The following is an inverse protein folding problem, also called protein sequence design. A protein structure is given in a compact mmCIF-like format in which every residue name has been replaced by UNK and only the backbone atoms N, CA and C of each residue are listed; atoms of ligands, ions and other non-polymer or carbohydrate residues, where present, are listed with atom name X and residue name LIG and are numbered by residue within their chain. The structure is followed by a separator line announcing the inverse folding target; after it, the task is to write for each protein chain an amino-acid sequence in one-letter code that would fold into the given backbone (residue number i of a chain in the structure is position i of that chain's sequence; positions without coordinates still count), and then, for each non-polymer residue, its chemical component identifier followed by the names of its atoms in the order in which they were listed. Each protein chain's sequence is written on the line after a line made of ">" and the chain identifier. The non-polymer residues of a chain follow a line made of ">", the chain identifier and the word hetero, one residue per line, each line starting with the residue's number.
data_IF_829985738285
#
_entry.id   IF_829985738285
#
_cell.length_a   1.000
_cell.length_b   1.000
_cell.length_c   1.000
_cell.angle_alpha   90.00
_cell.angle_beta   90.00
_cell.angle_gamma   90.00
#
_symmetry.space_group_name_H-M   'P 1'
#
loop_
_entity.id
_entity.type
_entity.pdbx_description
1 polymer ?
#
# COMPACT_ATOMS: atom_id res chain seq x y z
N UNK A 1 10.31 -7.17 -21.74
CA UNK A 1 11.35 -6.66 -20.45
C UNK A 1 10.83 -7.41 -19.62
N UNK A 2 11.97 -7.91 -18.03
CA UNK A 2 11.24 -8.08 -17.07
C UNK A 2 11.60 -7.37 -16.04
N UNK A 3 10.22 -7.08 -15.15
CA UNK A 3 9.78 -6.54 -14.01
C UNK A 3 10.91 -6.89 -12.82
N UNK A 4 11.94 -6.20 -12.81
CA UNK A 4 13.03 -6.46 -11.75
C UNK A 4 12.26 -6.40 -10.26
N UNK A 5 11.46 -5.91 -10.11
CA UNK A 5 10.85 -5.27 -8.55
C UNK A 5 9.57 -6.25 -8.22
N UNK A 6 9.46 -7.14 -9.98
CA UNK A 6 7.97 -8.18 -9.72
C UNK A 6 6.92 -7.19 -8.74
N UNK A 7 6.39 -6.04 -9.39
CA UNK A 7 5.83 -5.61 -8.91
C UNK A 7 4.24 -5.81 -9.57
N UNK A 8 4.27 -6.25 -10.94
CA UNK A 8 3.51 -6.46 -11.89
C UNK A 8 2.87 -8.07 -11.88
N UNK A 9 3.50 -8.45 -10.92
CA UNK A 9 3.95 -10.46 -10.53
C UNK A 9 2.63 -10.78 -9.47
N UNK A 10 2.44 -12.03 -9.80
CA UNK A 10 1.69 -12.90 -8.63
C UNK A 10 2.83 -13.20 -7.70
N UNK A 11 2.24 -12.51 -6.10
CA UNK A 11 3.02 -12.57 -4.84
C UNK A 11 3.25 -13.97 -4.05
N UNK A 12 2.26 -14.38 -4.42
CA UNK A 12 1.89 -16.33 -3.67
C UNK A 12 3.15 -16.92 -4.20
N UNK A 13 3.08 -16.97 -5.29
CA UNK A 13 4.65 -18.26 -5.33
C UNK A 13 6.02 -18.13 -4.69
N UNK A 14 6.07 -16.64 -4.12
CA UNK A 14 7.41 -16.72 -3.23
C UNK A 14 7.21 -17.50 -1.41
N UNK A 15 5.77 -17.79 -1.33
CA UNK A 15 5.04 -18.45 0.02
C UNK A 15 4.89 -19.58 0.08
N UNK A 16 5.63 -20.40 -0.71
CA UNK A 16 5.07 -21.99 -0.77
C UNK A 16 4.70 -22.95 0.41
N UNK A 17 4.93 -22.08 1.27
CA UNK A 17 5.03 -23.13 2.72
C UNK A 17 3.04 -22.76 3.31
N UNK A 18 3.27 -21.04 2.55
CA UNK A 18 1.95 -20.32 2.68
C UNK A 18 0.68 -21.11 2.40
N UNK A 19 1.10 -21.59 0.86
CA UNK A 19 0.22 -22.16 -0.50
C UNK A 19 -0.27 -23.50 0.75
N UNK A 20 0.85 -24.34 0.79
CA UNK A 20 0.43 -25.75 1.23
C UNK A 20 -0.55 -25.92 2.22
N UNK A 21 0.21 -24.91 3.41
CA UNK A 21 -1.13 -24.32 4.71
C UNK A 21 -2.05 -24.29 4.19
N UNK A 22 -2.51 -23.31 3.46
CA UNK A 22 -4.06 -23.55 2.77
C UNK A 22 -4.41 -24.58 2.24
N UNK A 23 -3.65 -24.80 1.44
CA UNK A 23 -4.62 -26.24 0.76
C UNK A 23 -4.99 -27.26 1.77
N UNK A 24 -4.04 -27.51 3.00
CA UNK A 24 -4.27 -28.18 3.94
C UNK A 24 -5.43 -28.13 5.10
N UNK A 25 -5.69 -27.25 4.72
CA UNK A 25 -6.60 -26.61 5.80
C UNK A 25 -8.14 -26.17 5.45
N UNK A 26 -8.53 -27.63 5.47
CA UNK A 26 -10.01 -28.26 5.42
C UNK A 26 -10.43 -27.83 6.21
N UNK A 27 -10.20 -27.45 8.14
CA UNK A 27 -11.16 -26.96 8.95
C UNK A 27 -10.35 -26.38 8.99
N UNK A 28 -11.51 -24.93 10.39
CA UNK A 28 -10.60 -24.08 11.08
C UNK A 28 -9.78 -24.42 12.04
N UNK A 29 -9.87 -25.46 12.69
CA UNK A 29 -8.67 -26.04 13.48
C UNK A 29 -7.31 -25.53 13.10
N UNK A 30 -7.18 -26.02 11.86
CA UNK A 30 -6.16 -26.06 11.25
C UNK A 30 -5.67 -24.50 10.34
N UNK A 31 -6.89 -24.24 10.07
CA UNK A 31 -7.01 -22.43 8.90
C UNK A 31 -6.12 -21.47 9.66
N UNK A 32 -6.75 -21.52 11.62
CA UNK A 32 -6.30 -20.07 12.81
C UNK A 32 -5.23 -20.16 12.92
N UNK A 33 -4.21 -21.47 12.58
CA UNK A 33 -3.08 -21.17 13.34
C UNK A 33 -1.84 -20.77 11.63
N UNK A 34 -2.67 -21.20 10.60
CA UNK A 34 -1.47 -20.00 9.26
C UNK A 34 -2.13 -18.57 9.26
N UNK A 35 -1.12 -18.30 9.85
CA UNK A 35 -0.57 -16.50 10.50
C UNK A 35 -0.64 -15.52 9.13
N UNK A 36 -1.13 -14.32 9.02
CA UNK A 36 -0.78 -13.57 8.12
C UNK A 36 0.51 -13.33 7.62
N UNK A 37 0.81 -13.54 5.84
CA UNK A 37 2.33 -12.93 5.50
C UNK A 37 2.64 -11.52 5.80
N UNK A 38 1.32 -10.64 5.48
CA UNK A 38 1.40 -9.60 5.45
C UNK A 38 0.55 -8.79 5.76
N UNK A 39 0.60 -7.51 7.13
CA UNK A 39 -0.09 -6.59 7.10
C UNK A 39 -0.16 -4.84 6.92
N UNK A 40 -0.72 -4.88 6.73
CA UNK A 40 -0.86 -3.18 6.14
C UNK A 40 -1.69 -2.61 7.46
N UNK A 41 -0.96 -1.29 7.77
CA UNK A 41 -1.37 -0.38 9.12
C UNK A 41 -1.98 1.10 8.65
N UNK A 42 -2.75 1.49 9.28
CA UNK A 42 -3.44 2.80 9.24
C UNK A 42 -2.64 3.17 10.52
N UNK A 43 -1.42 4.08 10.44
CA UNK A 43 -1.14 4.74 11.86
C UNK A 43 -1.64 6.03 12.07
N UNK A 44 -2.58 6.84 10.84
CA UNK A 44 -2.91 8.27 11.00
C UNK A 44 -4.69 7.65 9.68
N UNK A 45 -5.52 7.88 10.69
CA UNK A 45 -6.65 8.22 9.75
C UNK A 45 -6.84 9.15 9.02
N UNK A 46 -5.83 10.99 9.49
CA UNK A 46 -5.93 11.67 8.74
C UNK A 46 -5.46 12.23 7.48
N UNK A 47 -5.71 12.66 6.30
CA UNK A 47 -4.78 12.87 5.71
C UNK A 47 -4.50 14.37 5.14
N UNK A 48 -3.28 14.92 4.54
CA UNK A 48 -3.65 16.29 4.09
C UNK A 48 -3.62 16.57 2.96
N UNK A 49 -3.90 15.80 2.14
CA UNK A 49 -4.10 15.82 0.83
C UNK A 49 -6.44 15.26 0.38
N UNK A 50 -6.78 15.44 -0.63
CA UNK A 50 -7.51 15.52 -0.78
C UNK A 50 -7.69 15.00 -2.12
N UNK A 51 -7.54 14.26 -2.56
CA UNK A 51 -7.38 13.26 -3.94
C UNK A 51 -8.24 13.18 -4.99
N UNK A 52 -8.63 13.57 -6.20
CA UNK A 52 -9.80 13.00 -6.97
C UNK A 52 -10.03 11.58 -6.93
N UNK A 53 -8.92 11.22 -6.97
CA UNK A 53 -8.87 9.43 -6.84
C UNK A 53 -8.40 8.51 -5.98
N UNK A 54 -9.39 9.35 -4.60
CA UNK A 54 -9.13 8.91 -3.14
C UNK A 54 -9.88 7.49 -3.14
N UNK A 55 -9.59 6.28 -3.12
CA UNK A 55 -11.00 5.16 -2.99
C UNK A 55 -11.22 4.59 -1.76
N UNK A 56 -10.70 5.68 -0.59
CA UNK A 56 -11.06 5.06 0.66
C UNK A 56 -12.06 6.81 1.28
N UNK A 57 -12.23 7.77 0.36
CA UNK A 57 -12.61 9.10 0.78
C UNK A 57 -13.99 8.53 1.81
N UNK A 58 -14.66 8.00 1.63
CA UNK A 58 -15.69 7.71 2.42
C UNK A 58 -16.05 7.37 3.66
N UNK A 59 -14.37 7.70 4.17
CA UNK A 59 -13.81 6.64 5.49
C UNK A 59 -13.77 8.66 6.54
N UNK A 60 -13.63 9.57 5.57
CA UNK A 60 -13.58 11.21 5.85
C UNK A 60 -12.64 11.45 6.45
N UNK A 61 -11.65 10.96 6.40
CA UNK A 61 -10.34 11.68 6.97
C UNK A 61 -10.19 11.42 8.24
N UNK A 62 -10.57 11.23 9.94
CA UNK A 62 -10.85 11.22 10.67
C UNK A 62 -9.19 11.73 12.03
N UNK A 63 -8.95 12.50 12.26
CA UNK A 63 -7.88 13.04 13.33
C UNK A 63 -7.85 12.09 14.29
N UNK A 64 -7.46 10.48 14.04
CA UNK A 64 -7.20 9.82 14.69
C UNK A 64 -5.91 9.10 14.73
N UNK A 65 -4.93 8.88 15.24
CA UNK A 65 -4.07 7.91 15.57
C UNK A 65 -3.54 6.92 16.09
N UNK A 66 -3.04 5.96 15.81
CA UNK A 66 -2.96 4.31 16.18
C UNK A 66 -2.44 4.52 17.91
N UNK A 67 -2.46 3.75 18.52
CA UNK A 67 -1.73 3.88 20.66
C UNK A 67 -0.49 3.43 19.86
N UNK A 68 0.51 4.25 20.36
CA UNK A 68 2.03 3.96 20.08
C UNK A 68 2.14 2.41 21.07
N UNK A 69 1.95 2.28 22.00
CA UNK A 69 2.36 1.26 23.20
C UNK A 69 1.43 -0.13 22.84
N UNK A 70 0.25 -0.02 22.23
CA UNK A 70 -0.26 -0.98 21.74
C UNK A 70 -0.24 -1.70 20.68
N UNK A 71 0.24 -0.95 19.29
CA UNK A 71 0.96 -1.18 17.98
C UNK A 71 1.91 -1.90 18.52
N UNK A 72 3.24 -0.91 19.32
CA UNK A 72 4.33 -1.55 19.48
C UNK A 72 4.22 -3.28 20.00
N UNK A 73 3.84 -3.01 20.89
CA UNK A 73 3.50 -4.68 21.44
C UNK A 73 2.87 -5.91 20.22
N UNK A 74 1.89 -5.33 19.32
CA UNK A 74 1.84 -6.01 18.48
C UNK A 74 2.24 -6.22 17.08
N UNK A 75 3.40 -5.74 16.87
CA UNK A 75 4.50 -5.99 16.28
C UNK A 75 4.99 -6.82 16.36
N UNK A 76 5.95 -6.97 17.95
CA UNK A 76 6.52 -7.99 18.67
C UNK A 76 5.98 -9.39 18.22
N UNK A 77 4.34 -9.32 18.86
CA UNK A 77 3.23 -10.40 18.73
C UNK A 77 3.34 -11.23 17.38
N UNK A 78 3.26 -9.82 16.34
CA UNK A 78 2.77 -10.49 14.91
C UNK A 78 4.10 -11.03 14.41
N UNK A 79 5.56 -10.96 14.68
CA UNK A 79 6.41 -11.48 14.13
C UNK A 79 6.72 -13.04 14.75
N UNK A 80 6.18 -12.98 16.21
CA UNK A 80 6.52 -13.97 17.21
C UNK A 80 5.69 -14.98 16.35
N UNK A 81 4.60 -14.77 15.72
CA UNK A 81 3.60 -15.97 15.38
C UNK A 81 3.44 -15.94 14.03
N UNK A 82 4.92 -15.61 13.23
CA UNK A 82 5.37 -15.68 11.84
C UNK A 82 4.48 -14.64 10.33
N UNK A 83 4.42 -13.51 11.07
CA UNK A 83 4.13 -12.77 10.22
C UNK A 83 5.38 -11.90 9.40
N UNK A 84 5.10 -12.13 8.20
CA UNK A 84 6.85 -11.72 7.28
C UNK A 84 7.12 -10.27 7.52
N UNK A 85 5.90 -9.47 7.46
CA UNK A 85 6.16 -8.29 7.10
C UNK A 85 4.93 -7.18 6.72
N UNK A 86 5.07 -5.98 7.38
CA UNK A 86 4.13 -4.73 7.55
C UNK A 86 3.83 -3.73 6.42
N UNK A 87 3.31 -3.02 6.63
CA UNK A 87 3.17 -1.80 5.67
C UNK A 87 2.72 -0.44 6.49
N UNK A 88 2.99 0.38 6.41
CA UNK A 88 2.57 1.63 7.13
C UNK A 88 1.87 2.63 5.79
N UNK A 89 0.43 2.64 5.59
CA UNK A 89 -0.48 3.00 4.55
C UNK A 89 -1.84 3.19 5.20
N UNK A 90 -2.48 3.34 4.07
CA UNK A 90 -3.84 3.11 4.84
C UNK A 90 -4.47 4.76 4.59
N UNK A 91 -6.15 4.73 5.00
CA UNK A 91 -6.89 5.62 4.82
C UNK A 91 -6.53 7.23 5.00
N UNK A 92 -5.24 7.22 5.53
CA UNK A 92 -5.06 8.45 5.80
C UNK A 92 -3.30 8.38 5.22
N UNK A 93 -2.42 9.50 6.09
CA UNK A 93 -1.50 9.70 5.68
C UNK A 93 0.09 8.93 6.90
N UNK A 94 0.40 7.91 6.58
CA UNK A 94 1.16 7.36 7.94
C UNK A 94 2.35 8.35 8.71
N UNK A 95 2.48 9.19 7.84
CA UNK A 95 3.88 10.18 8.20
C UNK A 95 3.32 11.32 9.25
N UNK A 96 2.14 11.48 9.53
CA UNK A 96 0.98 12.36 10.07
C UNK A 96 1.46 11.97 11.76
N UNK A 97 1.82 10.54 11.77
CA UNK A 97 1.86 10.19 13.15
C UNK A 97 3.32 10.52 13.81
N UNK A 98 3.05 11.23 14.70
CA UNK A 98 4.55 11.72 15.46
C UNK A 98 5.32 10.78 15.66
N UNK A 99 4.72 9.91 16.20
CA UNK A 99 5.40 8.53 16.65
C UNK A 99 6.14 7.50 15.82
N UNK A 100 6.14 7.98 14.40
CA UNK A 100 6.57 6.81 12.97
C UNK A 100 7.54 6.53 13.09
N UNK A 101 8.59 7.16 13.73
CA UNK A 101 10.11 6.45 14.04
C UNK A 101 10.06 5.04 14.46
N UNK A 102 9.26 5.41 15.72
CA UNK A 102 8.90 4.31 16.78
C UNK A 102 8.82 3.26 16.47
N UNK A 103 7.96 3.09 15.59
CA UNK A 103 7.08 1.81 14.90
C UNK A 103 8.42 1.17 13.63
N UNK A 104 8.89 2.15 12.97
CA UNK A 104 10.07 1.92 12.10
C UNK A 104 10.76 0.77 13.04
N UNK A 105 11.62 1.18 14.37
CA UNK A 105 12.61 0.57 14.97
C UNK A 105 11.81 -0.49 15.79
N UNK A 106 10.92 -0.48 15.78
CA UNK A 106 10.43 -1.98 16.27
C UNK A 106 9.37 -2.87 15.68
N UNK A 107 9.72 -2.22 14.50
CA UNK A 107 9.36 -3.63 12.93
C UNK A 107 10.99 -3.95 13.44
N UNK A 108 12.08 -3.39 12.71
CA UNK A 108 13.69 -3.74 12.13
C UNK A 108 13.55 -4.73 13.57
N UNK A 109 13.90 -4.05 15.25
CA UNK A 109 14.54 -4.93 16.09
C UNK A 109 13.76 -5.95 16.23
N UNK A 110 12.28 -6.16 15.64
CA UNK A 110 11.64 -7.23 15.77
C UNK A 110 11.81 -8.06 13.89
N UNK A 111 12.80 -7.44 13.25
CA UNK A 111 13.21 -8.48 12.19
C UNK A 111 11.80 -8.51 10.98
N UNK A 112 10.77 -7.56 11.42
CA UNK A 112 9.62 -7.72 10.28
C UNK A 112 10.31 -6.51 8.92
N UNK A 113 10.27 -7.20 7.67
CA UNK A 113 10.24 -6.31 6.56
C UNK A 113 9.17 -5.35 6.89
N UNK A 114 9.67 -4.08 6.45
CA UNK A 114 8.44 -2.91 6.49
C UNK A 114 8.60 -1.97 4.82
N UNK A 115 7.82 -1.52 5.19
CA UNK A 115 7.55 -0.61 3.64
C UNK A 115 5.95 0.86 4.12
N UNK A 116 6.28 1.45 3.43
CA UNK A 116 5.16 2.72 3.72
C UNK A 116 5.13 2.72 2.44
N UNK A 117 3.68 3.46 2.11
CA UNK A 117 3.32 4.45 0.84
C UNK A 117 2.18 5.26 1.63
N UNK A 118 2.83 6.67 0.65
CA UNK A 118 3.28 8.18 1.55
C UNK A 118 2.63 8.94 0.46
N UNK A 119 1.58 9.82 0.80
CA UNK A 119 2.12 10.99 -0.12
C UNK A 119 3.14 12.04 -0.65
N UNK A 120 4.63 11.78 0.12
CA UNK A 120 5.60 12.13 0.15
C UNK A 120 5.62 13.83 0.67
N UNK A 121 4.60 14.51 0.98
CA UNK A 121 4.93 16.03 1.51
C UNK A 121 5.81 15.74 2.90
N UNK A 122 5.93 14.74 4.10
CA UNK A 122 5.87 14.83 5.27
C UNK A 122 7.36 13.50 5.42
N UNK A 123 7.56 12.96 4.30
CA UNK A 123 9.27 12.05 3.62
C UNK A 123 10.21 12.20 4.60
N UNK A 124 10.67 13.71 5.32
CA UNK A 124 12.00 14.02 5.51
C UNK A 124 11.43 13.86 7.16
N UNK A 125 10.21 13.77 7.18
CA UNK A 125 10.00 12.82 9.20
C UNK A 125 10.73 11.75 9.08
N UNK A 126 10.33 10.76 8.40
CA UNK A 126 11.24 9.87 8.14
C UNK A 126 12.99 9.86 8.37
N UNK A 127 13.11 9.00 9.44
CA UNK A 127 14.63 9.37 10.06
C UNK A 127 15.45 8.42 9.24
N UNK A 128 14.83 7.32 9.45
CA UNK A 128 15.83 6.05 9.04
C UNK A 128 15.32 5.26 7.99
N UNK A 129 15.13 5.95 6.40
CA UNK A 129 14.47 5.45 5.31
C UNK A 129 15.05 3.93 5.29
N UNK A 130 16.28 3.90 5.69
CA UNK A 130 17.51 2.50 5.33
C UNK A 130 16.95 1.35 5.98
N UNK A 131 16.20 1.58 6.84
CA UNK A 131 15.23 0.44 7.47
C UNK A 131 14.30 -0.27 7.33
N UNK A 132 14.01 0.29 5.78
CA UNK A 132 12.86 0.02 5.30
C UNK A 132 13.08 -0.87 4.32
N UNK A 133 12.15 -1.85 3.44
CA UNK A 133 12.32 -2.33 2.51
C UNK A 133 12.10 -2.06 1.37
N UNK A 134 11.22 -1.04 1.61
CA UNK A 134 10.89 -0.07 0.30
C UNK A 134 9.53 1.09 0.99
N UNK A 135 10.13 1.96 0.10
CA UNK A 135 9.40 3.21 0.17
C UNK A 135 8.73 3.78 -1.21
N UNK A 136 6.99 3.80 -1.16
CA UNK A 136 6.55 4.08 -2.34
C UNK A 136 5.99 5.51 -2.17
N UNK A 137 6.32 6.41 -2.91
CA UNK A 137 5.22 7.59 -2.71
C UNK A 137 4.52 8.08 -4.19
N UNK A 138 3.21 7.90 -3.41
CA UNK A 138 1.92 8.20 -4.37
C UNK A 138 2.08 9.90 -4.74
N UNK A 139 2.53 10.15 -6.28
CA UNK A 139 2.51 10.97 -6.72
C UNK A 139 2.18 10.97 -8.21
N UNK A 140 0.99 11.51 -8.63
CA UNK A 140 0.11 11.15 -9.78
C UNK A 140 0.24 12.53 -10.73
N UNK A 141 0.91 12.99 -11.15
CA UNK A 141 1.21 14.21 -11.39
C UNK A 141 2.57 14.48 -12.28
N UNK A 142 2.80 15.18 -13.56
CA UNK A 142 3.62 15.32 -14.36
C UNK A 142 4.59 16.41 -13.78
N UNK A 143 3.24 17.77 -13.27
CA UNK A 143 3.80 19.36 -12.75
C UNK A 143 3.56 19.61 -11.53
N UNK A 144 3.19 21.03 -11.44
CA UNK A 144 2.53 21.68 -10.00
C UNK A 144 1.45 21.85 -10.02
N UNK A 145 1.17 22.47 -11.79
CA UNK A 145 -0.50 22.23 -11.55
C UNK A 145 -1.27 21.23 -11.13
N UNK A 146 -0.85 20.20 -12.11
CA UNK A 146 -1.75 18.78 -12.56
C UNK A 146 -2.00 18.49 -11.11
N UNK A 147 -0.84 18.16 -10.52
CA UNK A 147 -0.28 17.72 -8.66
C UNK A 147 -1.45 18.46 -7.63
N UNK A 148 -1.36 20.07 -7.90
CA UNK A 148 -2.20 20.27 -6.63
C UNK A 148 -3.93 20.35 -7.41
N UNK A 149 -4.17 20.42 -8.59
CA UNK A 149 -5.07 19.62 -9.14
C UNK A 149 -5.92 18.35 -8.44
N UNK A 150 -4.98 17.34 -8.95
CA UNK A 150 -5.23 15.85 -8.58
C UNK A 150 -5.36 15.84 -7.68
N UNK A 151 -4.01 15.86 -6.39
CA UNK A 151 -4.28 15.73 -4.98
C UNK A 151 -4.85 16.72 -4.25
N UNK A 152 -5.86 17.67 -4.76
CA UNK A 152 -6.42 18.91 -4.27
C UNK A 152 -5.42 19.31 -2.95
N UNK A 153 -4.09 19.94 -3.51
CA UNK A 153 -3.21 20.47 -2.29
C UNK A 153 -2.36 21.93 -3.03
N UNK A 154 -1.48 22.48 -2.26
CA UNK A 154 -0.79 23.85 -2.87
C UNK A 154 0.33 23.31 -3.86
N UNK A 155 0.54 24.13 -4.55
CA UNK A 155 1.45 23.49 -5.84
C UNK A 155 3.15 23.89 -5.02
N UNK A 156 2.85 24.36 -3.86
CA UNK A 156 4.19 24.64 -3.47
C UNK A 156 4.46 22.91 -2.70
N UNK A 157 3.68 22.29 -2.44
CA UNK A 157 3.77 20.67 -2.37
C UNK A 157 4.12 19.78 -3.09
N UNK A 158 4.15 20.27 -4.61
CA UNK A 158 5.17 19.58 -5.45
C UNK A 158 6.56 19.70 -5.10
N UNK A 159 7.07 20.71 -4.80
CA UNK A 159 8.55 21.01 -4.51
C UNK A 159 9.06 19.99 -3.32
N UNK A 160 8.22 20.17 -1.94
CA UNK A 160 8.39 19.48 -1.10
C UNK A 160 8.27 17.85 -1.05
N UNK A 161 7.70 17.38 -1.81
CA UNK A 161 7.81 15.86 -2.21
C UNK A 161 8.82 15.61 -2.95
N UNK A 162 9.21 16.55 -4.18
CA UNK A 162 10.49 16.29 -4.91
C UNK A 162 11.97 16.24 -3.91
N UNK A 163 11.95 17.30 -2.93
CA UNK A 163 12.96 17.61 -1.84
C UNK A 163 13.04 16.33 -1.05
N UNK A 164 11.64 15.77 -0.36
CA UNK A 164 11.85 14.94 0.37
C UNK A 164 12.26 13.84 -0.31
N UNK A 165 11.70 13.33 -1.58
CA UNK A 165 12.27 11.85 -2.44
C UNK A 165 13.70 12.02 -2.51
N UNK A 166 14.25 12.94 -2.97
CA UNK A 166 15.56 13.32 -3.40
C UNK A 166 16.32 13.61 -1.76
N UNK A 167 15.89 13.65 -0.72
CA UNK A 167 17.44 13.71 0.73
C UNK A 167 16.81 11.85 1.06
N UNK A 168 15.79 11.02 0.74
CA UNK A 168 14.98 10.05 1.28
C UNK A 168 16.17 9.41 0.28
N UNK A 169 16.56 9.37 -0.97
CA UNK A 169 17.47 8.70 -1.80
C UNK A 169 18.85 8.77 -1.14
N UNK A 170 19.48 9.87 -0.65
CA UNK A 170 20.91 9.85 -0.24
C UNK A 170 20.63 9.28 1.19
N UNK A 171 19.49 9.00 1.53
CA UNK A 171 19.42 8.11 2.65
C UNK A 171 19.27 7.02 2.97
N UNK A 172 18.39 6.28 2.24
CA UNK A 172 17.44 5.01 1.99
C UNK A 172 18.53 4.02 1.91
N UNK A 173 20.16 3.96 2.26
CA UNK A 173 20.45 2.81 1.38
C UNK A 173 20.71 1.84 0.99
N UNK A 174 19.80 0.58 1.36
CA UNK A 174 19.48 -0.37 0.12
C UNK A 174 17.72 -0.64 0.60
N UNK A 175 17.53 0.33 0.68
CA UNK A 175 16.00 0.40 0.34
C UNK A 175 15.60 0.88 -0.90
N UNK A 176 14.33 0.17 -1.26
CA UNK A 176 14.30 0.23 -2.76
C UNK A 176 12.93 1.58 -2.73
N UNK A 177 13.48 2.49 -3.27
CA UNK A 177 12.31 4.02 -3.41
C UNK A 177 12.03 4.19 -4.16
N UNK A 178 10.47 3.80 -4.72
CA UNK A 178 9.61 4.59 -5.94
C UNK A 178 8.80 5.29 -5.81
N UNK A 179 8.25 5.61 -7.12
CA UNK A 179 7.35 6.53 -7.22
C UNK A 179 6.40 5.51 -8.25
N UNK A 180 4.43 6.05 -7.55
CA UNK A 180 3.62 5.45 -8.38
C UNK A 180 2.33 6.31 -8.78
N UNK A 181 2.13 6.52 -9.28
CA UNK A 181 1.13 7.33 -10.16
C UNK A 181 0.10 6.20 -10.36
N UNK A 182 -1.31 6.31 -10.17
CA UNK A 182 -2.48 6.02 -10.55
C UNK A 182 -2.88 6.67 -12.04
N UNK A 183 -2.74 6.03 -12.99
CA UNK A 183 -3.53 7.15 -13.85
C UNK A 183 -4.75 7.19 -14.01
N UNK A 184 -4.74 8.42 -14.99
CA UNK A 184 -5.98 8.81 -15.16
C UNK A 184 -6.01 9.65 -16.24
N UNK A 185 -7.48 9.97 -16.62
CA UNK A 185 -7.56 10.92 -18.07
C UNK A 185 -7.31 12.00 -17.66
N UNK A 186 -6.91 12.72 -16.70
CA UNK A 186 -6.36 13.81 -16.82
C UNK A 186 -4.98 14.26 -16.18
N UNK A 187 -4.01 13.19 -16.31
CA UNK A 187 -2.63 13.22 -16.04
C UNK A 187 -2.09 12.28 -17.10
N UNK A 188 -2.32 11.44 -17.74
CA UNK A 188 -1.74 10.21 -18.47
C UNK A 188 -0.84 10.43 -19.13
N UNK A 189 -1.07 11.70 -19.97
CA UNK A 189 -0.14 12.75 -21.04
C UNK A 189 1.29 13.54 -20.42
N UNK A 190 0.86 13.55 -19.04
CA UNK A 190 1.94 13.83 -18.20
C UNK A 190 2.96 12.78 -17.74
N UNK A 191 2.71 11.74 -18.39
CA UNK A 191 3.71 10.40 -17.78
C UNK A 191 5.21 10.31 -18.01
N UNK A 192 5.69 11.41 -19.13
CA UNK A 192 6.74 11.51 -19.68
C UNK A 192 7.64 12.63 -18.56
N UNK A 193 7.07 13.37 -18.09
CA UNK A 193 7.35 14.65 -17.47
C UNK A 193 7.60 14.18 -15.69
N UNK A 194 6.96 12.80 -15.51
CA UNK A 194 6.69 12.33 -14.32
C UNK A 194 7.86 11.72 -14.20
N UNK A 195 7.95 10.40 -15.22
CA UNK A 195 9.46 9.68 -15.62
C UNK A 195 10.39 10.51 -15.54
N UNK A 196 10.61 11.56 -16.10
CA UNK A 196 12.15 12.11 -16.15
C UNK A 196 12.31 12.53 -14.57
N UNK A 197 11.04 13.40 -13.97
CA UNK A 197 11.43 13.96 -13.03
C UNK A 197 11.56 12.70 -11.73
N UNK A 198 11.11 11.44 -11.95
CA UNK A 198 11.42 10.17 -11.10
C UNK A 198 12.83 9.77 -10.97
N UNK A 199 13.45 9.96 -12.43
CA UNK A 199 14.74 9.42 -12.55
C UNK A 199 15.71 10.12 -12.56
N UNK A 200 15.85 11.49 -12.37
CA UNK A 200 16.73 12.81 -11.95
C UNK A 200 16.46 12.97 -10.64
N UNK A 201 15.18 12.88 -9.68
CA UNK A 201 15.60 12.29 -8.59
C UNK A 201 16.07 11.45 -8.11
N UNK A 202 16.75 10.41 -8.67
CA UNK A 202 17.46 8.97 -8.01
C UNK A 202 16.76 7.73 -7.04
N UNK A 203 15.13 8.47 -7.96
CA UNK A 203 14.31 7.38 -7.20
C UNK A 203 14.56 5.92 -8.23
N UNK A 204 14.43 4.62 -7.59
CA UNK A 204 14.98 3.54 -8.17
C UNK A 204 13.43 2.78 -9.23
N UNK A 205 12.18 3.52 -9.12
CA UNK A 205 11.43 2.84 -9.81
C UNK A 205 10.43 3.99 -10.11
N UNK A 206 9.35 4.25 -10.98
CA UNK A 206 7.87 4.75 -11.15
C UNK A 206 7.20 3.16 -11.71
N UNK A 207 6.05 3.53 -11.07
CA UNK A 207 5.06 2.39 -11.11
C UNK A 207 3.80 3.03 -11.90
N UNK A 208 3.39 2.63 -12.92
CA UNK A 208 2.25 3.19 -13.36
C UNK A 208 0.99 2.22 -13.09
N UNK A 209 0.16 2.47 -12.26
CA UNK A 209 -1.57 1.33 -12.39
C UNK A 209 -2.61 1.59 -12.49
N UNK A 210 -3.56 1.46 -12.48
CA UNK A 210 -5.04 1.78 -13.01
C UNK A 210 -5.66 2.10 -12.09
N UNK A 211 -6.58 2.74 -11.21
CA UNK A 211 -7.38 3.01 -10.47
C UNK A 211 -8.34 2.04 -10.02
N UNK A 212 -8.29 1.42 -8.89
CA UNK A 212 -9.33 0.77 -8.46
C UNK A 212 -10.51 1.43 -7.53
N UNK A 213 -11.35 1.05 -8.10
CA UNK A 213 -13.03 1.68 -7.74
C UNK A 213 -13.15 1.07 -6.24
N UNK A 214 -13.21 2.14 -5.32
CA UNK A 214 -13.22 1.32 -4.39
C UNK A 214 -14.89 1.30 -3.60
N UNK A 215 -15.04 0.03 -2.93
CA UNK A 215 -16.25 -0.46 -2.99
C UNK A 215 -17.47 0.62 -2.25
N UNK A 216 -16.86 1.80 -1.18
CA UNK A 216 -17.87 2.44 -0.43
C UNK A 216 -17.19 4.01 -1.10
N UNK A 217 -16.18 4.17 -1.92
CA UNK A 217 -16.00 5.49 -2.45
C UNK A 217 -16.86 6.21 -3.10
N UNK A 218 -16.83 7.56 -2.57
CA UNK A 218 -17.96 8.69 -2.55
C UNK A 218 -17.68 8.58 -3.99
N UNK A 219 -16.16 9.05 -4.75
CA UNK A 219 -16.01 9.50 -6.07
C UNK A 219 -15.81 8.30 -6.77
N UNK A 220 -16.88 8.17 -7.92
CA UNK A 220 -16.91 7.06 -9.02
C UNK A 220 -15.64 7.58 -9.70
N UNK A 221 -15.30 6.52 -10.41
CA UNK A 221 -14.50 6.65 -11.88
C UNK A 221 -13.97 5.22 -12.44
N UNK A 222 -15.34 4.19 -12.24
CA UNK A 222 -15.40 3.17 -12.98
C UNK A 222 -15.26 3.29 -14.40
N UNK A 223 -15.33 4.09 -14.95
CA UNK A 223 -15.55 4.91 -16.49
C UNK A 223 -14.02 4.62 -17.95
N UNK A 224 -13.28 4.45 -16.37
CA UNK A 224 -11.65 4.89 -17.28
C UNK A 224 -11.69 4.06 -18.40
N UNK A 225 -11.43 4.16 -19.66
CA UNK A 225 -10.85 3.63 -20.59
C UNK A 225 -9.35 3.87 -20.75
N UNK A 226 -8.97 2.28 -20.56
CA UNK A 226 -7.32 2.20 -20.48
C UNK A 226 -7.08 1.64 -21.85
N UNK A 227 -7.60 1.49 -22.87
CA UNK A 227 -7.23 1.03 -24.29
C UNK A 227 -6.59 2.48 -24.90
N UNK A 228 -7.17 3.45 -24.49
CA UNK A 228 -6.83 4.28 -24.74
C UNK A 228 -5.31 5.30 -24.84
N UNK A 229 -5.24 4.61 -23.85
CA UNK A 229 -3.86 5.16 -22.81
C UNK A 229 -2.70 4.39 -23.35
N UNK A 230 -3.10 3.08 -23.49
CA UNK A 230 -2.20 1.73 -23.62
C UNK A 230 -0.83 2.16 -24.56
N UNK A 231 -1.06 2.36 -25.34
CA UNK A 231 0.14 2.18 -26.38
C UNK A 231 1.37 3.34 -26.32
N UNK A 232 0.73 4.93 -25.22
CA UNK A 232 1.81 5.80 -25.04
C UNK A 232 2.43 5.13 -23.69
N UNK A 233 1.69 4.55 -22.43
CA UNK A 233 2.17 4.02 -21.26
C UNK A 233 2.87 2.87 -21.24
N UNK A 234 2.77 2.17 -22.46
CA UNK A 234 3.55 0.78 -22.63
C UNK A 234 4.34 1.49 -23.07
N UNK A 235 5.08 2.16 -24.15
CA UNK A 235 6.19 2.82 -24.45
C UNK A 235 6.87 3.45 -23.43
N UNK A 236 6.54 4.03 -22.75
CA UNK A 236 7.30 4.91 -21.32
C UNK A 236 8.77 3.92 -20.56
N UNK A 237 8.96 2.55 -20.79
CA UNK A 237 9.71 1.56 -20.05
C UNK A 237 10.89 1.76 -21.40
N UNK A 238 10.32 1.34 -22.24
CA UNK A 238 11.76 1.51 -23.36
C UNK A 238 12.48 2.94 -23.84
N UNK A 239 11.69 3.89 -23.36
CA UNK A 239 12.32 5.25 -23.12
C UNK A 239 13.45 5.44 -21.98
N UNK A 240 12.46 5.06 -20.72
CA UNK A 240 13.01 5.84 -19.45
C UNK A 240 14.19 5.05 -19.11
N UNK A 241 13.78 3.38 -19.26
CA UNK A 241 14.80 2.54 -18.32
C UNK A 241 16.34 2.69 -18.63
N UNK A 242 16.84 2.37 -17.21
CA UNK A 242 18.02 2.75 -16.99
C UNK A 242 18.80 1.61 -16.46
N UNK A 243 19.92 1.16 -16.39
CA UNK A 243 20.60 -0.02 -14.98
C UNK A 243 19.87 0.40 -13.58
N UNK A 244 19.89 1.57 -12.79
CA UNK A 244 19.29 2.15 -11.73
C UNK A 244 17.81 2.85 -11.76
N UNK A 245 17.05 2.99 -12.72
CA UNK A 245 15.62 3.17 -12.87
C UNK A 245 14.76 2.21 -13.58
N UNK A 246 13.52 1.81 -13.17
CA UNK A 246 12.52 1.58 -13.99
C UNK A 246 11.34 2.18 -14.23
N UNK A 247 10.49 2.29 -15.86
CA UNK A 247 9.45 2.37 -15.47
C UNK A 247 8.84 1.08 -16.19
N UNK A 248 7.64 0.84 -14.95
CA UNK A 248 6.96 -0.38 -14.73
C UNK A 248 5.45 0.43 -14.94
N UNK A 249 4.82 -0.35 -15.99
CA UNK A 249 3.41 -0.60 -16.42
C UNK A 249 2.93 -1.53 -15.97
N UNK A 250 1.88 -1.19 -15.22
CA UNK A 250 1.13 -2.84 -14.45
C UNK A 250 -0.01 -3.10 -15.24
N UNK A 251 0.24 -3.49 -16.49
CA UNK A 251 -0.52 -4.39 -17.92
C UNK A 251 -1.51 -5.35 -17.30
N UNK A 252 -1.22 -6.07 -16.59
CA UNK A 252 -1.76 -7.23 -16.24
C UNK A 252 -3.04 -6.70 -15.45
N UNK A 253 -2.19 -5.66 -13.78
CA UNK A 253 -3.56 -5.66 -13.67
C UNK A 253 -4.36 -4.64 -13.91
N UNK A 254 -4.30 -3.93 -15.26
CA UNK A 254 -5.20 -3.11 -16.25
C UNK A 254 -6.44 -3.96 -16.79
N UNK A 255 -6.00 -5.21 -17.24
CA UNK A 255 -6.13 -6.40 -17.90
C UNK A 255 -7.58 -6.87 -17.19
N UNK A 256 -6.92 -7.38 -15.73
CA UNK A 256 -7.41 -8.06 -15.08
C UNK A 256 -8.69 -7.15 -14.52
N UNK A 257 -8.63 -5.71 -14.02
CA UNK A 257 -9.42 -4.95 -13.77
C UNK A 257 -11.33 -5.05 -14.94
N UNK A 258 -10.85 -4.99 -16.12
CA UNK A 258 -11.96 -5.25 -17.30
C UNK A 258 -12.45 -6.65 -17.20
N UNK A 259 -11.90 -7.90 -16.31
CA UNK A 259 -12.49 -9.29 -16.57
C UNK A 259 -13.49 -9.31 -15.48
N UNK A 260 -14.22 -9.98 -15.35
CA UNK A 260 -14.58 -10.65 -14.62
C UNK A 260 -14.07 -12.12 -13.64
N UNK A 261 -13.89 -11.80 -12.68
CA UNK A 261 -13.32 -12.98 -11.45
C UNK A 261 -14.14 -14.19 -11.66
N UNK A 262 -12.78 -15.25 -12.09
CA UNK A 262 -13.26 -16.74 -12.31
C UNK A 262 -12.90 -17.67 -11.64
N UNK A 263 -13.43 -16.96 -9.66
CA UNK A 263 -13.67 -17.93 -8.68
C UNK A 263 -14.34 -17.25 -8.14
N UNK A 264 -15.46 -18.40 -7.47
CA UNK A 264 -16.39 -17.79 -6.43
C UNK A 264 -15.50 -17.55 -4.97
N UNK A 265 -14.40 -17.80 -4.89
CA UNK A 265 -13.86 -17.65 -2.91
C UNK A 265 -12.81 -16.77 -3.13
N UNK A 266 -12.49 -16.02 -2.46
CA UNK A 266 -11.32 -15.15 -2.62
C UNK A 266 -10.20 -15.74 -1.65
N UNK A 267 -9.34 -16.44 -1.32
CA UNK A 267 -8.47 -17.10 -0.85
C UNK A 267 -7.42 -16.57 -0.34
N UNK A 268 -7.37 -15.01 -0.53
CA UNK A 268 -6.38 -13.98 -0.19
C UNK A 268 -7.17 -13.67 1.18
N UNK A 269 -7.97 -13.12 1.07
CA UNK A 269 -8.68 -12.74 2.40
C UNK A 269 -9.62 -14.28 3.24
N UNK A 270 -9.57 -14.71 4.46
CA UNK A 270 -8.59 -14.00 5.14
C UNK A 270 -7.89 -14.77 5.76
N UNK A 271 -6.95 -15.32 4.78
CA UNK A 271 -5.31 -16.46 4.90
C UNK A 271 -4.21 -15.88 4.85
N UNK A 272 -4.28 -14.32 4.11
CA UNK A 272 -2.75 -14.19 3.77
C UNK A 272 -2.28 -13.03 4.04
N UNK A 273 -3.35 -11.84 4.33
CA UNK A 273 -2.82 -10.32 4.85
C UNK A 273 -4.00 -10.13 6.14
N UNK A 274 -3.78 -8.65 6.68
CA UNK A 274 -4.82 -8.14 7.49
C UNK A 274 -4.80 -6.57 6.95
N UNK A 275 -5.60 -6.03 7.75
CA UNK A 275 -5.59 -4.58 7.53
C UNK A 275 -5.99 -3.93 8.78
N UNK A 276 -5.10 -3.00 9.71
CA UNK A 276 -5.45 -2.49 11.40
C UNK A 276 -6.22 -0.93 10.48
N UNK A 277 -7.27 -0.49 10.78
CA UNK A 277 -8.01 1.03 10.84
C UNK A 277 -6.63 1.77 12.65
N UNK A 278 -6.41 2.92 12.07
CA UNK A 278 -6.44 3.71 13.02
C UNK A 278 -6.71 3.75 14.29
N UNK A 279 -8.03 3.46 14.16
CA UNK A 279 -9.04 2.93 15.63
C UNK A 279 -8.87 1.90 16.23
N UNK A 280 -7.53 0.81 15.99
CA UNK A 280 -7.52 -0.25 16.21
C UNK A 280 -8.21 -1.37 15.62
N UNK A 281 -9.62 -1.54 14.53
CA UNK A 281 -10.50 -2.28 14.24
C UNK A 281 -9.32 -2.86 13.38
N UNK A 282 -9.35 -4.20 13.13
CA UNK A 282 -8.56 -5.24 12.55
C UNK A 282 -9.72 -5.70 11.33
N UNK A 283 -9.26 -5.65 10.09
CA UNK A 283 -10.02 -6.14 8.74
C UNK A 283 -9.42 -7.33 8.11
N UNK A 284 -9.90 -8.47 7.45
CA UNK A 284 -9.52 -9.21 6.75
C UNK A 284 -9.17 -8.80 5.25
N UNK A 285 -10.03 -7.75 4.63
CA UNK A 285 -10.06 -7.19 3.29
C UNK A 285 -9.91 -5.77 3.85
N UNK A 286 -9.18 -4.87 2.66
CA UNK A 286 -9.45 -3.07 2.91
C UNK A 286 -10.47 -3.02 1.94
N UNK A 287 -10.80 -3.83 1.15
CA UNK A 287 -11.98 -3.10 -0.24
C UNK A 287 -13.27 -3.22 0.89
N UNK A 288 -13.04 -3.24 2.08
CA UNK A 288 -14.63 -3.74 3.21
C UNK A 288 -14.15 -3.12 4.47
N UNK A 289 -13.21 -1.98 4.61
CA UNK A 289 -13.60 -1.11 5.54
C UNK A 289 -14.39 -0.63 6.38
N UNK A 290 -15.27 -0.59 5.79
CA UNK A 290 -16.66 -0.02 6.45
C UNK A 290 -17.96 -1.25 6.96
N UNK A 291 -17.16 -2.37 6.29
CA UNK A 291 -18.43 -3.56 5.72
C UNK A 291 -17.70 -4.34 7.50
N UNK A 292 -18.58 -4.08 8.55
CA UNK A 292 -18.42 -5.10 10.02
C UNK A 292 -18.26 -6.75 10.12
N UNK A 293 -18.73 -6.47 8.48
CA UNK A 293 -19.07 -8.54 8.41
C UNK A 293 -17.15 -8.89 8.37
N UNK A 294 -16.51 -7.74 7.66
CA UNK A 294 -15.00 -7.62 7.45
C UNK A 294 -14.29 -7.65 8.63
N UNK A 295 -14.29 -6.82 9.62
CA UNK A 295 -13.80 -6.68 10.73
C UNK A 295 -13.72 -7.97 11.75
N UNK A 296 -12.80 -7.98 12.19
CA UNK A 296 -12.10 -9.02 12.46
C UNK A 296 -11.98 -9.60 14.36
N UNK A 297 -11.63 -7.78 14.65
CA UNK A 297 -11.35 -7.67 15.78
C UNK A 297 -10.82 -6.23 16.22
N UNK A 298 -10.21 -6.41 17.16
CA UNK A 298 -9.73 -4.83 17.60
C UNK A 298 -8.71 -5.24 18.42
N UNK A 299 -7.11 -4.50 17.44
CA UNK A 299 -5.97 -4.64 18.48
C UNK A 299 -5.52 -3.77 19.98
N UNK A 300 -6.55 -2.76 20.00
CA UNK A 300 -6.95 -2.50 21.19
C UNK A 300 -7.54 -2.71 22.80
N UNK A 301 -7.85 -3.98 22.06
CA UNK A 301 -8.57 -5.15 23.67
C UNK A 301 -8.54 -6.47 22.85
N UNK A 302 -7.87 -6.79 21.97
CA UNK A 302 -7.41 -8.03 21.92
C UNK A 302 -5.56 -8.65 21.41
N UNK A 303 -4.64 -9.29 21.61
CA UNK A 303 -3.91 -9.58 21.32
C UNK A 303 -3.98 -9.79 19.20
N UNK A 304 -3.00 -10.03 19.14
CA UNK A 304 -2.94 -10.21 17.54
C UNK A 304 -3.12 -11.63 17.41
N UNK A 305 -3.22 -12.43 18.39
CA UNK A 305 -3.60 -13.77 17.90
C UNK A 305 -4.68 -14.37 18.52
N UNK A 306 -5.40 -13.44 19.64
CA UNK A 306 -6.82 -13.59 19.94
C UNK A 306 -7.71 -13.22 18.62
N UNK A 307 -7.29 -12.22 18.32
CA UNK A 307 -7.75 -11.99 16.69
C UNK A 307 -7.83 -12.94 15.54
N UNK A 308 -6.69 -13.06 15.14
CA UNK A 308 -6.57 -14.07 14.05
C UNK A 308 -6.90 -15.82 14.33
N UNK A 309 -6.96 -15.86 16.02
CA UNK A 309 -7.65 -17.46 15.87
C UNK A 309 -9.01 -17.09 16.60
N UNK A 310 -9.53 -16.34 16.20
CA UNK A 310 -10.71 -15.60 16.76
C UNK A 310 -11.85 -15.88 16.37
N UNK A 311 -13.14 -15.88 16.84
CA UNK A 311 -14.56 -16.00 15.75
C UNK A 311 -14.84 -14.85 14.86
N UNK A 312 -14.34 -14.24 15.19
CA UNK A 312 -14.47 -12.47 13.43
C UNK A 312 -13.44 -12.93 12.34
N UNK A 313 -12.66 -13.87 12.82
CA UNK A 313 -11.64 -14.53 11.13
C UNK A 313 -12.21 -15.46 10.88
N UNK A 314 -12.88 -16.33 12.29
CA UNK A 314 -13.84 -17.66 11.45
C UNK A 314 -14.87 -17.60 10.89
N UNK A 315 -15.43 -16.66 11.09
CA UNK A 315 -16.90 -16.03 10.69
C UNK A 315 -16.39 -15.59 8.72
N UNK A 316 -15.51 -15.06 8.52
CA UNK A 316 -14.84 -14.41 7.54
C UNK A 316 -14.30 -15.58 6.79
N UNK A 317 -13.41 -16.53 7.05
CA UNK A 317 -13.34 -17.88 6.48
C UNK A 317 -14.42 -18.83 6.06
N UNK A 318 -15.34 -18.75 6.89
CA UNK A 318 -16.45 -19.53 6.53
C UNK A 318 -17.06 -19.41 5.77
N UNK A 319 -17.50 -17.78 5.00
CA UNK A 319 -17.63 -17.05 3.78
C UNK A 319 -16.91 -17.50 2.73
#
# INVERSE_FOLDING_TARGET
>A
MTDSFRIDSTKIHFHPKHVTQLLEADTWEKAKTTYPIYWEITTSAACNHRCTFCSVDAIGYPAILIDVHILNERLREAKSLGVKSVMYAGTGEPLLHKKINTFVQTAFWSQLDQAFTTNGILLDKLELPQLCSWIKVSLNAGSKASYAKIHKTDEKDWDKVWDGITNAVKRKGNCTLGVQCVVLPENYKDMHLLADRARASGADYLVLKPYSQGTFSIVQRDDIDYSRMHNELSLLSSVYDTPTFKVIYRENAIMQESQAHHYDRCNATPNFWCYTMADGRMFSCSAHLLNDKFCIGNINTQTFQEIWEGEGRRKNWEM
#
